data_IF_987934242492
#
_entry.id   IF_987934242492
#
_cell.length_a   1.000
_cell.length_b   1.000
_cell.length_c   1.000
_cell.angle_alpha   90.00
_cell.angle_beta   90.00
_cell.angle_gamma   90.00
#
_symmetry.space_group_name_H-M   'P 1'
#
loop_
_entity.id
_entity.type
_entity.pdbx_description
1 polymer ?
#
# COMPACT_ATOMS: atom_id res chain seq x y z
N UNK A 1 -15.78 5.47 -34.20
CA UNK A 1 -17.02 5.18 -33.70
C UNK A 1 -17.03 4.97 -32.54
N UNK A 2 -18.05 6.50 -32.13
CA UNK A 2 -18.56 6.77 -31.46
C UNK A 2 -19.72 5.94 -31.42
N UNK A 3 -20.11 4.65 -30.20
CA UNK A 3 -20.70 4.43 -29.80
C UNK A 3 -21.82 5.38 -28.75
N UNK A 4 -22.96 5.57 -29.38
CA UNK A 4 -23.93 6.36 -28.13
C UNK A 4 -23.48 5.90 -26.91
N UNK A 5 -23.25 6.05 -25.74
CA UNK A 5 -23.43 5.84 -24.59
C UNK A 5 -24.42 6.57 -24.10
N UNK A 6 -25.84 5.72 -24.31
CA UNK A 6 -26.99 5.91 -23.69
C UNK A 6 -27.14 6.54 -22.28
N UNK A 7 -26.69 7.56 -21.67
CA UNK A 7 -27.07 8.52 -20.59
C UNK A 7 -26.47 7.49 -19.87
N UNK A 8 -25.59 6.10 -19.62
CA UNK A 8 -24.86 6.05 -18.91
C UNK A 8 -23.85 6.12 -17.80
N UNK A 9 -23.62 6.03 -16.51
CA UNK A 9 -22.35 6.91 -16.48
C UNK A 9 -20.84 5.84 -16.67
N UNK A 10 -19.90 6.38 -16.68
CA UNK A 10 -18.79 5.72 -17.24
C UNK A 10 -17.99 5.48 -16.15
N UNK A 11 -17.45 4.22 -16.40
CA UNK A 11 -16.45 4.03 -14.82
C UNK A 11 -15.41 3.63 -15.65
N UNK A 12 -14.14 3.40 -15.26
CA UNK A 12 -12.58 2.80 -15.79
C UNK A 12 -12.35 1.97 -14.48
N UNK A 13 -11.90 1.07 -14.78
CA UNK A 13 -12.40 -0.44 -14.14
C UNK A 13 -10.36 -0.49 -13.96
N UNK A 14 -9.64 -0.20 -12.73
CA UNK A 14 -8.24 -0.61 -12.72
C UNK A 14 -8.05 -2.28 -12.60
N UNK A 15 -7.92 -2.69 -13.57
CA UNK A 15 -7.55 -4.38 -14.08
C UNK A 15 -6.19 -4.45 -13.50
N UNK A 16 -6.00 -5.09 -12.73
CA UNK A 16 -4.31 -6.05 -12.14
C UNK A 16 -4.25 -7.20 -12.96
N UNK A 17 -5.22 -8.13 -13.96
CA UNK A 17 -5.41 -9.43 -14.09
C UNK A 17 -5.87 -10.14 -12.39
N UNK A 18 -5.48 -9.48 -11.16
CA UNK A 18 -6.29 -10.74 -10.42
C UNK A 18 -7.82 -10.72 -10.34
N UNK A 19 -8.30 -11.35 -9.20
CA UNK A 19 -10.03 -11.95 -9.33
C UNK A 19 -10.75 -10.79 -8.74
N UNK A 20 -10.39 -9.96 -7.80
CA UNK A 20 -11.07 -8.74 -6.68
C UNK A 20 -11.07 -7.73 -8.24
N UNK A 21 -10.32 -7.28 -9.23
CA UNK A 21 -10.37 -6.15 -10.45
C UNK A 21 -11.39 -6.57 -11.35
N UNK A 22 -11.12 -8.30 -11.51
CA UNK A 22 -12.31 -8.81 -12.79
C UNK A 22 -13.75 -8.83 -11.93
N UNK A 23 -13.99 -9.25 -10.38
CA UNK A 23 -15.48 -8.90 -9.95
C UNK A 23 -15.54 -7.83 -9.70
N UNK A 24 -14.95 -6.49 -9.22
CA UNK A 24 -15.25 -5.24 -9.63
C UNK A 24 -15.95 -4.72 -10.75
N UNK A 25 -14.67 -4.94 -11.80
CA UNK A 25 -15.51 -4.78 -13.29
C UNK A 25 -17.29 -5.52 -13.47
N UNK A 26 -17.56 -6.90 -12.89
CA UNK A 26 -18.53 -7.00 -13.09
C UNK A 26 -19.75 -6.39 -12.61
N UNK A 27 -19.64 -5.82 -10.98
CA UNK A 27 -20.27 -5.40 -10.36
C UNK A 27 -20.43 -4.02 -10.56
N UNK A 28 -19.43 -3.29 -10.65
CA UNK A 28 -19.67 -1.94 -11.80
C UNK A 28 -20.76 -2.19 -13.21
N UNK A 29 -20.66 -3.14 -13.67
CA UNK A 29 -21.73 -3.46 -14.76
C UNK A 29 -23.27 -3.65 -14.38
N UNK A 30 -23.11 -4.42 -13.02
CA UNK A 30 -24.40 -4.68 -12.94
C UNK A 30 -24.69 -3.22 -12.14
N UNK A 31 -24.26 -2.36 -11.71
CA UNK A 31 -24.97 -0.92 -11.25
C UNK A 31 -25.02 0.25 -11.72
N UNK A 32 -24.80 -0.58 -13.85
CA UNK A 32 -25.95 0.23 -14.52
C UNK A 32 -24.73 1.17 -15.29
N UNK A 33 -23.11 1.13 -14.63
CA UNK A 33 -21.86 1.66 -15.27
C UNK A 33 -21.61 1.13 -16.62
N UNK A 34 -21.62 2.39 -18.08
CA UNK A 34 -21.01 2.19 -18.83
C UNK A 34 -19.35 1.56 -18.59
N UNK A 35 -18.82 0.39 -18.22
CA UNK A 35 -17.36 0.14 -18.35
C UNK A 35 -16.51 -0.01 -19.26
N UNK A 36 -15.41 0.64 -19.03
CA UNK A 36 -13.77 0.35 -20.07
C UNK A 36 -12.96 0.04 -18.18
N UNK A 37 -11.80 -1.41 -18.97
CA UNK A 37 -10.60 -2.06 -18.39
C UNK A 37 -9.74 -0.95 -18.82
N UNK A 38 -8.66 -0.88 -17.59
CA UNK A 38 -8.01 -0.30 -17.40
C UNK A 38 -6.06 -1.17 -16.74
N UNK A 39 -5.14 -1.64 -17.35
CA UNK A 39 -4.01 -2.15 -16.38
C UNK A 39 -3.00 -0.89 -16.89
N UNK A 40 -2.49 -0.57 -15.73
CA UNK A 40 -1.06 -0.25 -16.12
C UNK A 40 0.08 -1.02 -15.92
N UNK A 41 0.78 -0.70 -17.14
CA UNK A 41 2.18 -1.39 -17.03
C UNK A 41 3.04 -0.59 -16.23
N UNK A 42 3.51 -1.57 -15.08
CA UNK A 42 4.26 -0.47 -13.87
C UNK A 42 6.13 -0.84 -14.05
N UNK A 43 6.37 -1.55 -14.42
CA UNK A 43 7.85 -1.98 -14.66
C UNK A 43 8.36 -3.07 -15.86
N UNK A 44 9.37 -3.33 -15.92
CA UNK A 44 9.94 -4.41 -17.12
C UNK A 44 10.16 -5.70 -15.91
N UNK A 45 10.48 -6.76 -16.85
CA UNK A 45 10.97 -8.22 -16.12
C UNK A 45 12.78 -7.46 -15.34
N UNK A 46 13.03 -6.89 -16.03
CA UNK A 46 14.49 -6.28 -15.50
C UNK A 46 14.52 -5.42 -14.09
N UNK A 47 13.59 -4.69 -14.00
CA UNK A 47 13.36 -3.83 -12.71
C UNK A 47 13.01 -4.81 -11.63
N UNK A 48 12.56 -5.78 -12.00
CA UNK A 48 11.75 -7.03 -10.92
C UNK A 48 13.06 -7.46 -10.12
N UNK A 49 14.16 -7.69 -11.13
CA UNK A 49 15.61 -9.00 -11.04
C UNK A 49 14.98 -10.35 -12.05
N UNK A 50 13.97 -10.34 -12.88
CA UNK A 50 12.98 -11.34 -13.44
C UNK A 50 14.01 -11.54 -15.06
N UNK A 51 14.98 -12.84 -15.34
CA UNK A 51 15.28 -12.73 -16.57
C UNK A 51 14.48 -12.48 -17.76
N UNK A 52 15.04 -11.83 -18.56
CA UNK A 52 14.94 -11.57 -19.91
C UNK A 52 13.89 -12.60 -20.68
N UNK A 53 12.69 -12.50 -21.36
CA UNK A 53 12.07 -13.73 -21.70
C UNK A 53 11.58 -14.64 -21.15
N UNK A 54 11.22 -14.62 -19.22
CA UNK A 54 10.65 -15.49 -18.96
C UNK A 54 9.13 -14.90 -18.75
N UNK A 55 8.25 -15.34 -19.15
CA UNK A 55 6.43 -14.93 -18.80
C UNK A 55 6.73 -14.45 -17.74
N UNK A 56 6.65 -12.80 -18.15
CA UNK A 56 6.19 -12.31 -16.74
C UNK A 56 4.80 -12.38 -15.77
N UNK A 57 4.65 -12.23 -14.74
CA UNK A 57 3.30 -12.57 -14.21
C UNK A 57 2.91 -11.43 -14.67
N UNK A 58 3.27 -10.30 -14.91
CA UNK A 58 2.63 -8.84 -15.19
C UNK A 58 1.82 -8.70 -16.97
N UNK A 59 2.75 -9.48 -18.03
CA UNK A 59 1.89 -10.09 -19.25
C UNK A 59 1.16 -11.13 -18.96
N UNK A 60 1.17 -12.13 -18.12
CA UNK A 60 0.22 -12.57 -18.01
C UNK A 60 -1.20 -12.00 -17.25
N UNK A 61 -0.82 -11.24 -16.37
CA UNK A 61 -2.02 -10.60 -15.72
C UNK A 61 -2.77 -9.35 -16.56
N UNK A 62 -1.85 -8.78 -17.59
CA UNK A 62 -2.79 -8.20 -19.26
C UNK A 62 -3.44 -9.43 -19.52
N UNK A 63 -2.84 -10.48 -20.03
CA UNK A 63 -3.76 -10.98 -20.62
C UNK A 63 -4.87 -11.42 -20.01
N UNK A 64 -4.88 -12.08 -19.02
CA UNK A 64 -5.90 -12.59 -17.74
C UNK A 64 -7.10 -11.17 -17.69
N UNK A 65 -6.69 -9.89 -17.33
CA UNK A 65 -7.54 -8.56 -17.50
C UNK A 65 -8.16 -8.37 -19.14
N UNK A 66 -7.46 -8.69 -19.80
CA UNK A 66 -7.95 -8.53 -21.19
C UNK A 66 -9.26 -9.92 -21.63
N UNK A 67 -9.00 -11.14 -20.85
CA UNK A 67 -9.56 -11.58 -21.28
C UNK A 67 -11.00 -11.71 -20.22
N UNK A 68 -10.94 -11.08 -19.01
CA UNK A 68 -12.05 -11.24 -18.08
C UNK A 68 -12.90 -9.90 -18.98
N UNK A 69 -12.32 -8.78 -19.89
CA UNK A 69 -12.79 -7.76 -20.17
C UNK A 69 -13.78 -8.04 -21.78
N UNK A 70 -13.27 -9.12 -22.11
CA UNK A 70 -13.56 -9.71 -23.37
C UNK A 70 -14.53 -9.96 -23.08
N UNK A 71 -14.85 -11.07 -21.95
CA UNK A 71 -16.06 -11.91 -21.15
C UNK A 71 -17.09 -10.73 -21.06
N UNK A 72 -16.87 -9.63 -20.58
CA UNK A 72 -17.79 -8.59 -19.96
C UNK A 72 -18.22 -7.97 -20.85
N UNK A 73 -18.14 -8.28 -22.25
CA UNK A 73 -17.91 -7.21 -23.46
C UNK A 73 -17.67 -5.65 -23.21
N UNK A 74 -16.37 -5.45 -22.23
CA UNK A 74 -15.83 -3.80 -21.96
C UNK A 74 -14.79 -4.09 -23.10
N UNK A 75 -14.33 -2.79 -23.43
CA UNK A 75 -13.09 -2.26 -23.96
C UNK A 75 -12.17 -2.11 -22.96
N UNK A 76 -10.63 -2.68 -23.39
CA UNK A 76 -9.50 -2.93 -22.28
C UNK A 76 -8.24 -2.17 -23.03
N UNK A 77 -7.80 -1.61 -22.32
CA UNK A 77 -6.61 -0.43 -22.50
C UNK A 77 -5.70 -0.65 -21.83
N UNK A 78 -4.00 -0.58 -22.38
CA UNK A 78 -2.98 -0.73 -20.97
C UNK A 78 -2.35 0.80 -21.52
N UNK A 79 -2.45 0.98 -19.93
CA UNK A 79 -1.78 2.54 -20.28
C UNK A 79 0.09 1.72 -19.38
N UNK A 80 0.99 2.61 -19.83
CA UNK A 80 2.25 2.79 -19.71
C UNK A 80 2.51 4.25 -18.42
N UNK A 81 2.89 3.29 -17.20
CA UNK A 81 3.55 4.07 -16.25
C UNK A 81 4.36 3.84 -15.41
N UNK A 82 5.39 2.82 -16.33
CA UNK A 82 6.67 2.52 -15.95
C UNK A 82 7.07 3.38 -15.71
N UNK A 83 7.61 4.89 -16.00
CA UNK A 83 8.64 5.87 -15.66
C UNK A 83 8.09 6.44 -14.60
N UNK A 84 7.07 6.53 -14.67
CA UNK A 84 6.52 7.38 -13.12
C UNK A 84 6.07 6.63 -12.23
N UNK A 85 6.37 5.27 -12.46
CA UNK A 85 6.47 4.32 -11.36
C UNK A 85 7.81 4.24 -10.67
N UNK A 86 8.91 3.90 -12.04
CA UNK A 86 10.14 4.02 -11.11
C UNK A 86 10.69 5.24 -10.63
N UNK A 87 9.74 6.45 -10.43
CA UNK A 87 10.28 7.42 -9.58
C UNK A 87 9.31 7.43 -8.67
N UNK A 88 8.35 7.72 -8.51
CA UNK A 88 7.06 7.74 -7.26
C UNK A 88 6.95 6.37 -6.60
N UNK A 89 7.32 5.31 -7.12
CA UNK A 89 7.48 4.32 -6.05
C UNK A 89 9.05 3.59 -5.68
N UNK A 90 9.78 3.04 -6.89
CA UNK A 90 10.92 2.52 -6.51
C UNK A 90 11.71 3.17 -6.52
N UNK A 91 11.92 4.32 -6.54
CA UNK A 91 13.28 5.13 -6.21
C UNK A 91 12.66 5.47 -4.92
N UNK A 92 11.58 6.30 -4.49
CA UNK A 92 11.41 6.19 -3.31
C UNK A 92 11.56 4.85 -2.50
N UNK A 93 10.96 4.36 -2.40
CA UNK A 93 11.30 2.74 -1.91
C UNK A 93 12.87 2.86 -1.46
N UNK A 94 13.40 2.52 -2.63
CA UNK A 94 15.04 2.31 -2.66
C UNK A 94 15.67 3.47 -1.53
N UNK A 95 15.53 5.35 -1.60
CA UNK A 95 15.93 5.98 -0.76
C UNK A 95 15.45 5.70 0.51
N UNK A 96 14.10 5.34 0.85
CA UNK A 96 14.06 5.17 1.89
C UNK A 96 14.63 3.75 2.98
N UNK A 97 14.99 3.00 2.06
CA UNK A 97 15.94 2.04 2.67
C UNK A 97 17.63 2.54 2.80
N UNK A 98 18.07 3.59 2.38
CA UNK A 98 18.79 3.82 2.08
C UNK A 98 19.12 4.88 3.12
N UNK A 99 18.17 5.02 3.62
CA UNK A 99 18.08 6.27 5.04
C UNK A 99 17.26 5.65 6.92
N UNK A 100 17.43 4.32 6.43
CA UNK A 100 17.21 3.40 7.48
C UNK A 100 15.57 2.91 7.77
N UNK A 101 15.41 3.46 6.96
CA UNK A 101 13.61 3.16 6.78
C UNK A 101 12.83 2.13 6.33
N UNK A 102 11.81 1.35 6.48
CA UNK A 102 11.20 0.49 6.10
C UNK A 102 10.18 0.77 5.88
N UNK A 103 10.09 1.28 4.22
CA UNK A 103 8.86 1.82 3.78
C UNK A 103 7.33 0.73 3.29
N UNK A 104 6.31 1.44 2.95
CA UNK A 104 5.19 0.26 2.10
C UNK A 104 5.13 1.28 1.02
N UNK A 105 5.75 0.53 -0.18
CA UNK A 105 5.09 1.23 -1.09
C UNK A 105 3.93 1.23 -2.27
N UNK A 106 3.14 0.06 -1.51
CA UNK A 106 1.37 -0.04 -1.91
C UNK A 106 1.11 1.78 -1.74
N UNK A 107 1.49 2.33 -0.65
CA UNK A 107 0.88 3.74 -0.26
C UNK A 107 1.02 4.41 -1.61
N UNK A 108 2.62 4.50 -1.70
CA UNK A 108 3.08 5.59 -2.95
C UNK A 108 2.20 4.80 -4.35
N UNK A 109 2.01 4.07 -4.46
CA UNK A 109 1.10 3.20 -5.73
C UNK A 109 -0.09 3.85 -5.70
N UNK A 110 -0.83 3.41 -4.48
CA UNK A 110 -2.35 4.09 -4.73
C UNK A 110 -1.90 5.61 -4.66
N UNK A 111 -1.32 6.04 -3.97
CA UNK A 111 -1.30 7.72 -4.07
C UNK A 111 -1.17 8.47 -4.97
N UNK A 112 -0.02 8.24 -5.87
CA UNK A 112 0.19 8.57 -7.13
C UNK A 112 0.12 7.93 -8.28
N UNK A 113 0.15 6.74 -8.35
CA UNK A 113 -0.91 5.89 -9.46
C UNK A 113 -2.06 5.90 -10.01
N UNK A 114 -1.82 5.13 -8.90
CA UNK A 114 -3.80 4.45 -9.41
C UNK A 114 -4.68 5.63 -8.80
N UNK A 115 -4.52 6.46 -7.45
CA UNK A 115 -5.21 7.70 -7.16
C UNK A 115 -5.35 8.83 -7.93
N UNK A 116 -3.72 9.28 -8.35
CA UNK A 116 -3.35 10.08 -9.26
C UNK A 116 -3.26 10.09 -10.60
N UNK A 117 -2.19 9.46 -11.47
CA UNK A 117 -1.98 9.68 -12.56
C UNK A 117 -3.58 8.50 -14.00
N UNK A 118 -3.95 7.43 -12.58
CA UNK A 118 -4.53 6.49 -13.74
C UNK A 118 -6.23 7.24 -13.47
N UNK A 119 -6.60 7.60 -12.90
CA UNK A 119 -7.80 8.75 -11.96
C UNK A 119 -8.08 9.75 -13.02
N UNK A 120 -6.34 10.83 -12.87
CA UNK A 120 -6.98 12.22 -13.76
C UNK A 120 -6.83 11.39 -15.34
N UNK A 121 -6.59 10.04 -15.60
CA UNK A 121 -6.47 9.77 -16.93
C UNK A 121 -7.90 9.63 -17.26
N UNK A 122 -9.05 9.12 -16.52
CA UNK A 122 -10.01 8.10 -16.23
C UNK A 122 -10.88 9.42 -16.79
N UNK A 123 -10.89 10.30 -15.97
CA UNK A 123 -11.62 11.95 -16.19
C UNK A 123 -11.13 12.59 -17.62
N UNK A 124 -9.91 12.60 -17.92
CA UNK A 124 -9.46 12.98 -18.94
C UNK A 124 -10.13 12.74 -20.09
N UNK A 125 -10.59 11.09 -20.23
CA UNK A 125 -11.86 9.80 -20.91
C UNK A 125 -13.45 10.14 -20.93
N UNK A 126 -13.50 11.11 -19.65
CA UNK A 126 -14.90 11.11 -19.59
C UNK A 126 -15.24 10.18 -18.42
N UNK A 127 -14.60 9.59 -18.28
CA UNK A 127 -15.47 8.10 -17.09
C UNK A 127 -15.57 9.57 -15.62
N UNK A 128 -16.32 9.37 -14.94
CA UNK A 128 -17.21 10.04 -14.19
C UNK A 128 -17.14 9.38 -12.79
N UNK A 129 -16.33 7.74 -12.98
CA UNK A 129 -15.73 7.58 -11.48
C UNK A 129 -14.28 6.36 -12.00
N UNK A 130 -13.38 6.22 -11.74
CA UNK A 130 -12.50 5.09 -11.44
C UNK A 130 -12.69 4.28 -10.22
N UNK A 131 -13.05 2.77 -10.36
CA UNK A 131 -13.14 1.68 -9.97
C UNK A 131 -12.03 0.42 -9.58
N UNK A 132 -12.11 -0.04 -8.50
CA UNK A 132 -10.90 -1.16 -8.51
C UNK A 132 -11.21 -1.92 -7.21
N UNK A 133 -10.43 -2.84 -6.77
CA UNK A 133 -10.60 -4.00 -6.31
C UNK A 133 -10.22 -3.70 -5.20
N UNK A 134 -10.15 -2.98 -4.37
CA UNK A 134 -10.02 -2.87 -2.98
C UNK A 134 -11.20 -2.66 -2.00
N UNK A 135 -10.59 -3.68 -1.07
CA UNK A 135 -11.95 -4.02 -0.19
C UNK A 135 -11.37 -2.71 1.00
N UNK A 136 -12.74 -1.89 0.74
CA UNK A 136 -12.53 -0.49 1.66
C UNK A 136 -14.18 -0.12 1.00
N UNK A 137 -14.62 0.83 2.04
CA UNK A 137 -16.01 1.23 1.95
C UNK A 137 -15.57 2.96 1.44
N UNK A 138 -16.50 3.26 0.83
CA UNK A 138 -16.60 5.05 0.50
C UNK A 138 -18.32 5.38 0.65
N UNK A 139 -18.44 5.89 1.74
CA UNK A 139 -19.90 6.96 1.61
C UNK A 139 -19.57 8.15 1.78
N UNK A 140 -20.94 8.61 1.73
CA UNK A 140 -21.02 10.11 1.30
C UNK A 140 -22.08 10.62 2.39
N UNK A 141 -21.77 11.33 3.62
CA UNK A 141 -22.44 12.09 4.39
C UNK A 141 -23.57 13.12 4.48
N UNK A 142 -23.91 13.16 5.45
CA UNK A 142 -25.51 13.95 4.83
C UNK A 142 -24.76 15.88 4.17
N UNK A 143 -23.75 15.94 4.94
CA UNK A 143 -23.34 17.26 5.06
C UNK A 143 -22.53 17.02 2.86
N UNK A 144 -22.60 16.42 2.61
CA UNK A 144 -22.41 15.82 1.01
C UNK A 144 -20.46 15.50 1.20
N UNK A 145 -19.82 15.83 2.46
CA UNK A 145 -18.73 15.26 2.11
C UNK A 145 -18.76 13.60 1.82
N UNK A 146 -17.41 13.25 1.74
CA UNK A 146 -17.13 11.44 1.15
C UNK A 146 -16.37 10.99 2.50
N UNK A 147 -16.69 9.80 3.09
CA UNK A 147 -15.68 9.22 4.18
C UNK A 147 -15.52 8.02 3.81
N UNK A 148 -14.50 7.47 4.01
CA UNK A 148 -13.68 6.19 3.73
C UNK A 148 -13.51 5.79 4.94
N UNK A 149 -14.37 4.11 4.74
CA UNK A 149 -14.51 3.73 5.43
C UNK A 149 -13.95 1.86 5.40
N UNK A 150 -13.71 1.12 6.60
CA UNK A 150 -13.25 -0.51 6.71
C UNK A 150 -14.15 -1.30 5.33
N UNK A 151 -13.39 -2.35 5.21
CA UNK A 151 -13.95 -3.20 4.56
C UNK A 151 -14.98 -4.00 5.71
N UNK A 152 -16.34 -4.81 5.25
CA UNK A 152 -16.97 -5.51 5.75
C UNK A 152 -16.09 -7.04 6.02
N UNK A 153 -15.14 -6.98 5.54
CA UNK A 153 -14.52 -8.17 5.70
C UNK A 153 -13.07 -7.29 6.32
N UNK A 154 -13.06 -8.48 7.25
CA UNK A 154 -11.61 -7.90 8.08
C UNK A 154 -10.26 -8.11 8.23
N UNK A 155 -10.21 -9.20 7.53
CA UNK A 155 -9.34 -10.04 6.78
C UNK A 155 -8.79 -9.65 5.66
N UNK A 156 -9.41 -8.80 4.96
CA UNK A 156 -8.89 -8.07 3.48
C UNK A 156 -9.35 -6.74 3.79
N UNK A 157 -9.37 -6.02 5.32
CA UNK A 157 -9.34 -4.41 4.99
C UNK A 157 -7.98 -4.12 4.45
N UNK A 158 -8.18 -3.39 3.40
CA UNK A 158 -7.38 -1.89 2.58
C UNK A 158 -7.64 -1.17 2.89
N UNK A 159 -8.43 -0.48 3.78
CA UNK A 159 -8.19 0.65 4.34
C UNK A 159 -6.85 1.56 4.86
N UNK A 160 -5.72 0.70 5.41
CA UNK A 160 -4.86 1.20 5.78
C UNK A 160 -4.34 1.79 4.77
N UNK A 161 -4.00 1.36 2.96
CA UNK A 161 -3.06 1.94 2.35
C UNK A 161 -4.00 2.74 1.52
N UNK A 162 -4.98 3.48 1.86
CA UNK A 162 -5.83 4.58 0.68
C UNK A 162 -5.87 5.51 2.21
N UNK A 163 -5.51 5.74 3.22
CA UNK A 163 -5.74 7.12 4.08
C UNK A 163 -5.48 8.13 3.99
N UNK A 164 -4.77 8.57 2.28
CA UNK A 164 -4.10 9.53 1.99
C UNK A 164 -5.22 9.72 0.80
N UNK A 165 -6.39 9.14 0.35
CA UNK A 165 -7.21 9.66 -0.52
C UNK A 165 -8.21 11.13 0.21
N UNK A 166 -7.61 12.39 -0.70
CA UNK A 166 -8.82 13.69 -0.91
C UNK A 166 -10.18 13.09 -0.63
N UNK A 167 -10.84 14.11 -0.65
CA UNK A 167 -12.18 14.40 -0.83
C UNK A 167 -13.20 14.20 -2.80
N UNK A 168 -12.24 15.29 -2.88
CA UNK A 168 -12.06 14.91 -4.30
C UNK A 168 -12.14 13.21 -5.61
N UNK A 169 -11.13 12.27 -4.99
CA UNK A 169 -10.51 11.33 -5.21
C UNK A 169 -11.76 10.69 -4.59
N UNK A 170 -12.08 10.78 -3.54
CA UNK A 170 -12.97 9.76 -2.96
C UNK A 170 -14.50 10.12 -3.72
N UNK A 171 -14.87 11.16 -3.90
CA UNK A 171 -16.20 11.31 -4.58
C UNK A 171 -16.08 10.66 -6.07
N UNK A 172 -14.89 10.85 -6.79
CA UNK A 172 -14.56 10.24 -8.10
C UNK A 172 -14.15 8.60 -8.23
N UNK A 173 -14.05 7.93 -7.03
CA UNK A 173 -13.59 6.71 -6.54
C UNK A 173 -14.82 5.58 -6.25
N UNK A 174 -14.66 4.29 -6.47
CA UNK A 174 -15.65 3.60 -6.37
C UNK A 174 -14.88 2.21 -5.72
N UNK A 175 -15.47 1.33 -4.94
CA UNK A 175 -15.19 0.09 -4.05
C UNK A 175 -15.76 -1.03 -4.06
N UNK A 176 -16.37 -1.66 -5.08
CA UNK A 176 -17.65 -2.51 -5.33
C UNK A 176 -17.26 -3.61 -4.41
N UNK A 177 -15.89 -4.03 -3.88
CA UNK A 177 -15.94 -5.26 -2.87
C UNK A 177 -15.91 -4.84 -1.37
N UNK A 178 -16.25 -3.41 -1.30
CA UNK A 178 -15.86 -3.04 -0.07
C UNK A 178 -17.10 -3.65 1.79
N UNK A 179 -18.21 -4.09 0.55
CA UNK A 179 -19.52 -4.88 1.02
C UNK A 179 -19.51 -6.14 1.43
N UNK A 180 -18.16 -6.92 0.57
CA UNK A 180 -18.52 -8.00 0.61
C UNK A 180 -17.05 -8.91 1.37
N UNK A 181 -17.16 -10.38 1.51
CA UNK A 181 -16.41 -11.24 2.07
C UNK A 181 -15.29 -11.60 0.58
N UNK A 182 -14.31 -11.92 0.64
CA UNK A 182 -13.42 -12.50 -0.09
C UNK A 182 -13.70 -14.01 -0.80
N UNK A 183 -14.42 -14.65 -0.05
CA UNK A 183 -15.18 -15.69 -0.46
C UNK A 183 -16.39 -15.70 -1.62
N UNK A 184 -16.77 -14.55 -0.81
CA UNK A 184 -18.10 -14.04 -2.10
C UNK A 184 -17.71 -13.60 -3.42
N UNK A 185 -17.18 -12.70 -3.15
CA UNK A 185 -15.76 -12.35 -4.56
C UNK A 185 -15.45 -13.18 -5.55
N UNK A 186 -15.02 -14.90 -4.92
CA UNK A 186 -14.27 -15.82 -5.59
C UNK A 186 -15.34 -16.63 -6.08
N UNK A 187 -16.42 -16.86 -5.26
CA UNK A 187 -17.66 -17.24 -5.88
C UNK A 187 -18.73 -16.63 -7.05
N UNK A 188 -18.74 -15.16 -7.45
CA UNK A 188 -18.91 -14.40 -7.95
C UNK A 188 -17.77 -14.80 -9.59
N UNK A 189 -16.60 -14.66 -9.26
CA UNK A 189 -15.57 -15.31 -10.35
C UNK A 189 -15.87 -16.09 -11.24
N UNK A 190 -16.17 -17.59 -10.15
CA UNK A 190 -16.27 -18.67 -10.54
C UNK A 190 -17.72 -18.62 -11.41
N UNK A 191 -19.05 -18.39 -10.35
CA UNK A 191 -20.11 -18.57 -11.73
C UNK A 191 -20.14 -17.74 -12.70
N UNK A 192 -19.33 -16.57 -13.09
CA UNK A 192 -18.55 -15.95 -14.31
C UNK A 192 -18.03 -16.82 -15.19
N UNK A 193 -17.31 -17.64 -14.96
CA UNK A 193 -16.50 -18.33 -15.58
C UNK A 193 -15.00 -17.36 -15.72
N UNK A 194 -14.20 -16.53 -15.21
CA UNK A 194 -13.29 -15.92 -14.64
C UNK A 194 -12.08 -16.81 -15.04
N UNK A 195 -11.32 -16.41 -16.04
CA UNK A 195 -9.90 -17.30 -16.10
C UNK A 195 -9.11 -17.56 -15.07
N UNK A 196 -9.27 -16.20 -14.35
CA UNK A 196 -8.37 -16.29 -13.20
C UNK A 196 -8.73 -16.23 -11.60
N UNK A 197 -10.50 -16.84 -12.00
CA UNK A 197 -11.21 -17.47 -10.34
C UNK A 197 -10.50 -17.66 -9.18
N UNK A 198 -9.58 -19.20 -9.86
CA UNK A 198 -8.54 -19.43 -8.83
C UNK A 198 -7.16 -18.96 -8.25
N UNK A 199 -7.01 -17.97 -9.33
CA UNK A 199 -5.59 -17.29 -9.23
C UNK A 199 -5.06 -16.90 -7.68
N UNK A 200 -4.72 -16.91 -7.14
CA UNK A 200 -3.46 -16.63 -5.92
C UNK A 200 -3.75 -15.09 -5.09
N UNK A 201 -3.93 -14.49 -4.45
CA UNK A 201 -3.55 -13.40 -4.13
C UNK A 201 -2.15 -12.65 -4.35
N UNK A 202 -1.93 -11.66 -4.87
CA UNK A 202 -0.24 -11.16 -4.57
C UNK A 202 -0.14 -10.99 -2.80
N UNK A 203 0.77 -11.64 -2.47
CA UNK A 203 0.86 -11.86 -1.12
C UNK A 203 2.30 -10.50 -0.68
N UNK A 204 2.89 -10.03 -1.80
CA UNK A 204 4.23 -9.25 -1.27
C UNK A 204 4.37 -8.30 -2.65
N UNK A 205 5.38 -7.02 -2.15
CA UNK A 205 5.69 -5.87 -2.96
C UNK A 205 5.99 -6.19 -4.48
N UNK A 206 4.88 -5.93 -5.60
CA UNK A 206 4.99 -6.64 -7.01
C UNK A 206 5.95 -6.78 -8.08
N UNK A 207 7.02 -5.62 -7.60
CA UNK A 207 8.60 -5.67 -7.89
C UNK A 207 9.46 -6.09 -7.26
N UNK A 208 8.95 -6.78 -6.26
CA UNK A 208 10.43 -7.80 -5.42
C UNK A 208 9.52 -9.14 -5.34
N UNK A 209 9.18 -9.84 -6.14
CA UNK A 209 8.56 -11.24 -6.14
C UNK A 209 9.26 -12.29 -5.55
N UNK A 210 10.52 -11.91 -5.25
CA UNK A 210 11.66 -13.17 -4.26
C UNK A 210 11.66 -12.83 -2.73
N UNK A 211 11.04 -11.84 -2.51
CA UNK A 211 11.04 -11.10 -1.19
C UNK A 211 12.36 -10.21 -0.39
N UNK A 212 13.30 -10.50 -1.55
CA UNK A 212 14.50 -9.54 -1.36
C UNK A 212 14.70 -8.40 -1.47
N UNK A 213 14.38 -7.46 -0.51
CA UNK A 213 14.37 -6.20 -0.54
C UNK A 213 15.24 -5.45 -1.02
N UNK A 214 16.57 -5.95 -0.19
CA UNK A 214 17.90 -5.43 -0.32
C UNK A 214 18.24 -5.48 -1.35
N UNK A 215 18.64 -6.70 -2.42
CA UNK A 215 18.49 -7.03 -3.49
C UNK A 215 17.67 -6.05 -4.50
N UNK A 216 16.68 -5.96 -4.51
CA UNK A 216 15.84 -4.98 -5.38
C UNK A 216 16.50 -3.57 -4.74
N UNK A 217 16.83 -3.14 -3.61
CA UNK A 217 17.13 -1.78 -3.58
C UNK A 217 18.73 -1.59 -4.35
N UNK A 218 19.44 -2.70 -4.01
CA UNK A 218 21.12 -2.76 -4.81
C UNK A 218 20.72 -2.70 -6.34
N UNK A 219 19.65 -2.97 -7.34
CA UNK A 219 19.21 -3.19 -8.17
C UNK A 219 18.95 -1.93 -8.49
N UNK A 220 18.21 -1.26 -7.91
CA UNK A 220 17.62 -0.16 -7.91
C UNK A 220 18.37 1.35 -8.47
N UNK A 221 19.31 1.23 -7.23
CA UNK A 221 20.34 2.43 -7.19
C UNK A 221 21.76 1.84 -7.65
N UNK A 222 22.29 1.25 -8.53
CA UNK A 222 23.10 0.27 -8.58
C UNK A 222 24.68 0.19 -7.99
N UNK A 223 24.10 0.50 -6.23
CA UNK A 223 24.96 0.67 -5.54
C UNK A 223 24.73 -0.54 -4.44
N UNK A 224 26.34 -1.02 -4.55
CA UNK A 224 26.43 -2.56 -3.12
C UNK A 224 26.47 -1.97 -1.96
N UNK A 225 25.78 -3.12 -0.82
CA UNK A 225 25.33 -2.93 0.55
C UNK A 225 27.11 -2.74 0.99
N UNK A 226 27.20 -1.62 1.95
CA UNK A 226 28.88 -1.35 2.32
C UNK A 226 28.35 -2.27 4.00
N UNK A 227 29.14 -3.24 4.55
CA UNK A 227 29.31 -3.40 5.66
C UNK A 227 29.27 -2.90 6.63
N UNK A 228 28.85 -3.14 7.71
CA UNK A 228 28.88 -2.47 9.07
C UNK A 228 28.78 -3.12 10.14
N UNK A 229 29.19 -1.97 11.41
CA UNK A 229 28.84 -3.19 12.72
C UNK A 229 27.26 -3.05 13.41
N UNK A 230 26.92 -4.44 13.89
CA UNK A 230 26.19 -4.93 14.79
C UNK A 230 26.58 -4.09 16.35
N UNK A 231 26.23 -2.91 17.19
CA UNK A 231 26.22 -2.74 18.24
C UNK A 231 25.56 -2.68 19.44
N UNK A 232 25.54 -3.05 20.31
CA UNK A 232 24.50 -3.07 21.51
C UNK A 232 23.94 -1.36 22.08
N UNK A 233 23.18 -1.03 22.92
CA UNK A 233 22.84 0.49 23.00
C UNK A 233 24.13 1.09 24.25
N UNK A 234 24.83 0.48 24.27
CA UNK A 234 25.52 1.08 25.02
C UNK A 234 26.80 1.01 23.79
N UNK A 235 27.20 1.12 22.88
CA UNK A 235 28.25 1.09 21.37
C UNK A 235 29.07 -0.23 21.10
N UNK A 236 29.24 -0.95 22.26
CA UNK A 236 30.36 -2.22 22.17
C UNK A 236 29.39 -3.31 20.98
N UNK A 237 30.86 -3.37 20.26
CA UNK A 237 30.67 -4.12 18.83
C UNK A 237 30.26 -5.46 19.11
N UNK A 238 29.02 -5.88 18.74
CA UNK A 238 28.65 -7.50 18.76
C UNK A 238 28.70 -7.89 17.44
N UNK A 239 28.99 -7.56 16.42
CA UNK A 239 29.61 -8.46 15.29
C UNK A 239 29.70 -7.49 14.16
N UNK A 240 29.67 -8.08 12.74
CA UNK A 240 29.75 -6.97 11.19
C UNK A 240 28.04 -7.40 10.74
N UNK A 241 27.59 -6.79 9.94
CA UNK A 241 26.15 -6.96 8.90
C UNK A 241 26.61 -6.79 8.03
N UNK A 242 26.11 -6.89 6.96
CA UNK A 242 25.96 -7.01 5.50
C UNK A 242 25.74 -5.31 4.69
N UNK A 243 25.56 -4.65 5.44
CA UNK A 243 24.75 -2.99 5.11
C UNK A 243 23.40 -2.68 5.77
N UNK A 244 23.05 -1.61 5.89
CA UNK A 244 22.00 -1.39 6.97
C UNK A 244 20.18 -1.66 6.21
N UNK A 245 20.09 -1.66 4.95
CA UNK A 245 19.63 -1.91 3.60
C UNK A 245 19.10 -3.62 4.34
N UNK A 246 20.12 -4.28 4.10
CA UNK A 246 19.20 -5.65 5.27
C UNK A 246 18.12 -6.06 6.25
N UNK A 247 18.26 -4.67 6.75
CA UNK A 247 17.91 -5.03 8.23
C UNK A 247 16.67 -3.95 8.35
N UNK A 248 15.28 -4.29 9.52
CA UNK A 248 14.19 -4.05 9.85
C UNK A 248 13.96 -3.77 11.46
N UNK A 249 13.45 -2.74 11.60
CA UNK A 249 12.98 -2.47 13.43
C UNK A 249 12.08 -3.71 13.58
N UNK A 250 12.71 -4.84 14.65
CA UNK A 250 12.12 -5.71 15.49
C UNK A 250 12.52 -6.78 14.18
N UNK A 251 13.67 -6.91 13.31
CA UNK A 251 13.70 -8.06 12.91
C UNK A 251 14.75 -9.14 14.18
N UNK A 252 14.85 -10.50 13.88
CA UNK A 252 14.82 -11.59 14.59
C UNK A 252 15.95 -12.18 13.84
N UNK A 253 15.50 -12.92 13.20
CA UNK A 253 16.36 -13.39 12.44
C UNK A 253 17.50 -13.20 10.83
N UNK A 254 18.44 -13.94 11.12
CA UNK A 254 18.96 -13.16 9.78
C UNK A 254 20.27 -12.96 10.66
N UNK A 255 21.11 -12.51 11.78
CA UNK A 255 21.41 -11.55 12.25
C UNK A 255 22.93 -12.11 12.33
N UNK A 256 22.99 -13.51 12.03
CA UNK A 256 24.11 -14.04 12.67
C UNK A 256 25.04 -13.66 13.74
N UNK A 257 24.29 -13.40 14.96
CA UNK A 257 24.99 -12.95 16.06
C UNK A 257 24.93 -14.16 17.11
N UNK A 258 25.66 -14.96 17.43
CA UNK A 258 25.84 -15.74 18.81
C UNK A 258 25.50 -15.05 19.85
N UNK A 259 24.37 -15.25 21.07
CA UNK A 259 24.21 -14.78 22.70
C UNK A 259 22.91 -15.51 23.23
N UNK A 260 22.95 -14.96 24.66
CA UNK A 260 22.52 -16.11 25.01
C UNK A 260 21.07 -15.88 25.38
N UNK A 261 20.24 -14.51 24.79
CA UNK A 261 19.08 -14.80 24.35
C UNK A 261 19.06 -14.26 23.20
N UNK A 262 17.53 -13.92 22.52
CA UNK A 262 17.07 -13.33 21.35
C UNK A 262 17.43 -12.50 21.44
N UNK A 263 18.62 -11.48 20.15
CA UNK A 263 18.71 -9.91 19.94
C UNK A 263 17.54 -9.73 18.55
N UNK A 264 17.42 -8.38 18.47
CA UNK A 264 16.08 -7.82 17.99
C UNK A 264 17.19 -6.11 17.45
N UNK A 265 16.58 -6.10 16.02
CA UNK A 265 16.67 -4.80 15.37
C UNK A 265 16.24 -3.66 15.96
N UNK A 266 16.89 -2.77 16.92
CA UNK A 266 16.33 -1.94 17.80
C UNK A 266 16.18 -0.58 17.02
N UNK A 267 17.24 -0.33 16.47
CA UNK A 267 18.06 0.60 15.80
C UNK A 267 18.80 0.77 14.95
N UNK A 268 18.56 1.51 13.91
CA UNK A 268 19.40 1.86 12.37
C UNK A 268 20.07 3.63 12.55
N UNK A 269 21.86 3.53 12.71
CA UNK A 269 22.45 4.66 12.38
C UNK A 269 22.78 4.76 11.27
N UNK A 270 22.48 5.57 10.54
CA UNK A 270 22.88 5.42 8.68
C UNK A 270 24.20 5.93 8.96
N UNK A 271 24.58 7.48 9.62
CA UNK A 271 25.52 8.17 9.64
C UNK A 271 27.03 7.34 9.75
N UNK A 272 26.63 6.49 10.91
CA UNK A 272 27.70 5.64 11.65
C UNK A 272 27.67 3.94 11.24
N UNK A 273 26.65 3.86 10.06
CA UNK A 273 26.69 2.37 9.20
C UNK A 273 26.48 1.40 10.67
N UNK A 274 25.41 1.63 11.40
CA UNK A 274 25.60 1.04 12.23
C UNK A 274 23.79 -0.05 12.62
N UNK A 275 23.92 -1.01 12.82
CA UNK A 275 22.41 -1.44 13.66
C UNK A 275 22.83 -2.07 14.69
N UNK A 276 21.81 -1.54 15.84
CA UNK A 276 21.90 -1.34 16.95
C UNK A 276 20.56 -2.85 17.30
N UNK A 277 21.32 -3.44 18.17
CA UNK A 277 20.81 -4.45 18.53
C UNK A 277 20.37 -4.39 20.44
N UNK A 278 19.40 -5.38 20.45
CA UNK A 278 18.63 -5.40 21.62
C UNK A 278 17.74 -6.37 22.18
N UNK A 279 17.02 -6.37 22.97
CA UNK A 279 16.72 -7.54 23.78
C UNK A 279 14.85 -7.05 23.40
N UNK A 280 13.98 -8.03 23.47
CA UNK A 280 12.61 -7.62 23.07
C UNK A 280 11.97 -6.55 23.64
N UNK A 281 12.28 -6.58 24.83
CA UNK A 281 11.70 -5.23 25.89
C UNK A 281 11.87 -3.75 25.31
N UNK A 282 12.79 -3.87 24.59
CA UNK A 282 14.00 -2.43 24.03
C UNK A 282 13.34 -2.06 23.04
N UNK A 283 12.26 -3.65 22.31
CA UNK A 283 11.36 -2.53 21.23
C UNK A 283 10.21 -1.66 21.22
N UNK A 284 9.60 -1.92 22.70
CA UNK A 284 8.34 -1.42 22.96
C UNK A 284 8.92 0.44 22.86
N UNK A 285 7.50 0.97 22.80
CA UNK A 285 7.44 2.70 22.81
C UNK A 285 5.98 2.98 22.72
N UNK A 286 5.68 4.05 23.51
CA UNK A 286 4.10 4.41 23.93
C UNK A 286 4.18 5.60 22.71
N UNK A 287 5.20 5.84 22.19
CA UNK A 287 4.79 7.45 21.47
C UNK A 287 5.75 7.35 19.84
N UNK A 288 5.32 7.79 19.05
CA UNK A 288 5.78 8.31 17.69
C UNK A 288 5.82 9.59 17.42
N UNK A 289 6.47 9.85 16.26
CA UNK A 289 5.99 11.43 15.78
C UNK A 289 5.60 10.68 14.08
N UNK A 290 5.00 11.55 13.51
CA UNK A 290 5.24 11.01 12.38
C UNK A 290 4.51 12.30 11.37
N UNK A 291 5.12 12.35 9.89
CA UNK A 291 5.23 13.69 9.21
C UNK A 291 4.15 13.37 7.61
N UNK A 292 4.10 13.94 6.99
CA UNK A 292 3.17 13.97 5.66
C UNK A 292 1.98 14.16 6.03
N UNK A 293 1.13 14.19 7.22
CA UNK A 293 0.08 13.39 7.66
C UNK A 293 -1.42 14.13 6.65
N UNK A 294 -1.97 13.29 5.89
CA UNK A 294 -3.71 13.92 5.16
C UNK A 294 -4.58 13.37 6.19
N UNK A 295 -5.78 14.16 5.90
CA UNK A 295 -7.41 14.11 6.34
C UNK A 295 -7.74 13.88 5.95
N UNK A 296 -8.81 12.34 5.66
CA UNK A 296 -9.65 12.10 4.88
C UNK A 296 -10.42 13.55 4.64
N UNK A 297 -11.33 13.85 5.82
CA UNK A 297 -11.95 15.29 6.35
C UNK A 297 -11.85 16.52 4.88
N UNK A 298 -10.25 16.57 5.13
CA UNK A 298 -9.90 17.89 4.44
C UNK A 298 -9.37 19.04 5.46
N UNK A 299 -9.99 18.70 6.56
CA UNK A 299 -10.00 19.10 7.42
C UNK A 299 -8.57 19.27 8.59
N UNK A 300 -7.76 19.67 8.96
CA UNK A 300 -6.98 19.78 10.36
C UNK A 300 -7.41 19.53 11.81
N UNK A 301 -7.34 18.84 12.19
CA UNK A 301 -7.68 18.56 13.52
C UNK A 301 -7.16 19.96 14.45
N UNK A 302 -8.10 20.37 14.98
CA UNK A 302 -7.87 21.90 15.75
C UNK A 302 -7.40 21.25 17.44
N UNK A 303 -7.68 19.99 17.82
CA UNK A 303 -7.48 19.76 19.24
C UNK A 303 -7.21 18.16 18.87
N UNK A 304 -7.00 17.84 20.44
CA UNK A 304 -5.79 16.69 20.40
C UNK A 304 -7.39 15.19 19.85
N UNK A 305 -6.77 14.49 19.09
CA UNK A 305 -8.25 13.16 18.96
C UNK A 305 -7.51 12.14 20.08
N UNK A 306 -8.98 11.34 20.47
CA UNK A 306 -9.00 10.17 20.81
C UNK A 306 -9.48 9.00 19.92
N UNK A 307 -8.39 8.58 19.33
CA UNK A 307 -8.80 7.42 18.35
C UNK A 307 -8.16 6.01 18.88
N UNK A 308 -8.31 5.37 17.41
CA UNK A 308 -7.54 4.08 17.64
C UNK A 308 -6.16 3.88 16.31
N UNK A 309 -5.15 3.71 16.32
CA UNK A 309 -4.50 3.86 15.32
C UNK A 309 -3.39 2.37 14.93
N UNK A 310 -3.22 2.42 13.84
CA UNK A 310 -2.39 1.15 13.00
C UNK A 310 -1.47 1.33 12.41
N UNK A 311 0.00 0.86 13.24
CA UNK A 311 1.19 1.64 13.01
C UNK A 311 1.94 0.56 11.58
N UNK A 312 0.87 -0.52 11.14
CA UNK A 312 1.18 -1.62 10.35
C UNK A 312 0.32 -2.11 9.81
N UNK A 313 -0.30 -2.67 8.31
CA UNK A 313 -0.55 -2.88 8.09
C UNK A 313 -1.63 -4.44 8.75
N UNK A 314 -1.26 -5.18 9.31
CA UNK A 314 -1.36 -6.26 9.45
C UNK A 314 -1.73 -6.24 10.90
N UNK A 315 -1.37 -5.61 11.76
CA UNK A 315 -1.71 -4.98 13.01
C UNK A 315 -3.16 -4.60 13.61
N UNK A 316 -3.42 -4.79 14.60
CA UNK A 316 -4.63 -4.70 15.34
C UNK A 316 -4.51 -3.32 15.67
N UNK A 317 -5.44 -2.38 15.65
CA UNK A 317 -5.70 -1.21 15.92
C UNK A 317 -5.75 -0.86 17.69
N UNK A 318 -4.78 -0.05 18.43
CA UNK A 318 -4.36 0.61 19.83
C UNK A 318 -5.22 1.66 19.60
N UNK A 319 -5.59 2.33 21.16
CA UNK A 319 -5.76 3.29 21.55
C UNK A 319 -5.02 4.54 22.26
N UNK A 320 -5.16 5.75 21.42
CA UNK A 320 -4.54 6.59 20.98
C UNK A 320 -4.48 8.37 21.36
N UNK A 321 -4.02 8.99 21.31
CA UNK A 321 -4.61 10.32 21.12
C UNK A 321 -3.59 10.85 20.19
N UNK A 322 -3.69 11.42 19.17
CA UNK A 322 -3.38 12.14 18.27
C UNK A 322 -3.00 13.73 18.49
N UNK A 323 -2.15 14.63 18.23
CA UNK A 323 -2.05 15.62 18.55
C UNK A 323 -1.37 16.90 17.36
N UNK A 324 -1.92 17.65 16.70
CA UNK A 324 -1.29 17.61 15.51
C UNK A 324 -0.32 18.73 16.14
N UNK A 325 1.22 18.79 15.53
CA UNK A 325 2.59 19.42 16.25
C UNK A 325 2.61 20.36 14.82
N UNK A 326 2.52 20.76 13.69
CA UNK A 326 2.59 21.47 12.48
C UNK A 326 1.53 21.20 11.42
N UNK A 327 2.05 21.85 10.47
CA UNK A 327 0.94 21.73 9.40
C UNK A 327 0.35 20.41 8.57
N UNK A 328 1.36 19.67 8.48
CA UNK A 328 1.34 17.73 8.44
C UNK A 328 2.37 17.43 9.26
N UNK A 329 2.39 17.60 10.26
CA UNK A 329 3.11 16.59 11.28
C UNK A 329 1.92 16.47 13.07
N UNK A 330 2.10 15.67 12.91
CA UNK A 330 1.36 14.71 14.59
C UNK A 330 2.00 14.08 15.19
N UNK A 331 2.28 14.06 16.75
CA UNK A 331 2.73 13.54 18.21
C UNK A 331 1.15 12.48 18.32
N UNK A 332 1.69 11.24 18.89
CA UNK A 332 0.97 10.03 18.86
C UNK A 332 1.39 9.70 19.74
N UNK A 333 0.32 9.77 21.20
CA UNK A 333 0.50 9.00 22.56
C UNK A 333 -0.45 7.92 22.60
N UNK A 334 -0.02 6.52 22.62
CA UNK A 334 -0.64 5.07 22.88
C UNK A 334 -0.73 5.01 24.34
N UNK A 335 -2.07 4.27 24.80
CA UNK A 335 -2.15 3.94 26.47
C UNK A 335 -1.96 2.81 26.55
N UNK A 336 -0.93 1.78 25.74
CA UNK A 336 -0.47 0.94 25.97
C UNK A 336 1.28 0.94 25.28
N UNK A 337 2.24 0.31 25.49
CA UNK A 337 3.69 0.42 24.69
C UNK A 337 3.10 -0.36 23.14
N UNK A 338 3.54 0.10 22.15
CA UNK A 338 3.39 -0.33 20.63
C UNK A 338 4.47 -1.17 20.16
N UNK A 339 4.81 -2.47 19.73
CA UNK A 339 6.15 -3.15 19.37
C UNK A 339 7.07 -2.56 17.96
N UNK A 340 7.85 -2.22 18.00
CA UNK A 340 9.00 -2.34 16.78
C UNK A 340 7.94 -0.99 15.98
N UNK A 341 7.76 0.12 16.67
CA UNK A 341 7.24 1.18 15.86
C UNK A 341 8.55 1.38 14.47
N UNK A 342 8.46 1.45 13.32
CA UNK A 342 8.99 1.32 12.45
C UNK A 342 9.24 2.89 11.75
N UNK A 343 10.15 3.56 11.77
CA UNK A 343 10.32 4.63 10.47
C UNK A 343 9.79 3.99 8.82
N UNK A 344 9.33 5.06 8.16
CA UNK A 344 9.17 4.58 6.70
C UNK A 344 7.61 4.13 7.15
N UNK A 345 7.39 3.27 7.94
CA UNK A 345 5.97 2.85 7.69
C UNK A 345 4.43 3.55 8.28
N UNK A 346 3.56 3.32 7.45
CA UNK A 346 2.47 4.41 7.95
C UNK A 346 1.93 4.12 9.16
N UNK A 347 1.80 5.54 10.05
CA UNK A 347 0.33 5.26 11.04
C UNK A 347 -1.00 6.04 10.43
N UNK A 348 -1.87 4.98 10.22
CA UNK A 348 -3.35 5.12 10.38
C UNK A 348 -4.35 5.28 11.00
N UNK A 349 -5.12 6.85 11.60
CA UNK A 349 -5.82 6.77 12.37
C UNK A 349 -7.60 7.11 12.55
N UNK A 350 -8.52 6.02 13.21
CA UNK A 350 -9.44 5.20 13.03
C UNK A 350 -10.18 5.68 14.18
N UNK A 351 -11.90 5.86 13.60
CA UNK A 351 -13.06 6.09 15.23
C UNK A 351 -13.67 5.06 14.47
N UNK A 352 -14.14 3.95 15.29
CA UNK A 352 -14.88 3.06 14.87
C UNK A 352 -14.31 1.85 13.92
N UNK A 353 -14.76 2.09 12.11
CA UNK A 353 -14.92 1.92 11.63
C UNK A 353 -14.51 3.20 10.33
N UNK A 354 -14.84 4.20 10.45
CA UNK A 354 -14.16 5.55 9.55
C UNK A 354 -12.70 5.91 10.17
N UNK A 355 -12.40 5.66 8.72
CA UNK A 355 -10.58 5.96 8.10
C UNK A 355 -10.66 7.77 8.28
N UNK A 356 -9.94 8.37 9.53
CA UNK A 356 -9.43 9.68 9.57
C UNK A 356 -8.44 10.15 8.47
N UNK A 357 -7.38 9.80 8.77
CA UNK A 357 -6.20 10.07 7.90
C UNK A 357 -4.81 9.04 8.24
N UNK A 358 -4.06 9.73 7.95
CA UNK A 358 -2.98 9.08 8.18
C UNK A 358 -1.36 9.75 8.05
N UNK A 359 -0.49 9.38 8.19
CA UNK A 359 0.80 10.27 8.43
C UNK A 359 1.99 8.88 7.96
N UNK A 360 3.71 9.34 7.56
CA UNK A 360 4.48 8.37 7.76
C UNK A 360 5.43 8.77 9.03
N UNK A 361 5.78 7.49 9.68
CA UNK A 361 6.39 7.60 10.41
C UNK A 361 7.63 7.99 10.79
N UNK A 362 8.29 8.96 11.49
CA UNK A 362 9.77 9.60 11.43
C UNK A 362 10.63 8.59 12.44
#
# INVERSE_FOLDING_TARGET
MQTELNGRPQAMIAMSGGVDSSVAAYLMQQAGYACMGATMRLYENEDAGLPQGSTCCALDDVEDARRVAYTLGMPHYVFNYKDAFREQVMARFAAAYQRGATPNPCLDCNRYLKFGLLESRARALGCDVLATGHYARIEQLPDGRWTLKKAADPEKDQSYVLAWLTQEQLAHTRFPLGGLRKSEARAIAEARGFCNAHKHDSQDICFVPDGDYAAAVERLTGARSVPGRFVDAHGNVLGTHRGIIHYTIGQRRGLGIAAEAPLYVCGIDVPNNEVVLGRNADLFSTELDASGCSWISGDVPQQPLRVTARIRYRQPEQPCTVTVTGADTVHVSFEAPQRAITRGQAVVFYDGDTVLGGGTID
#
